data_IF_772543936489
#
_entry.id   IF_772543936489
#
_cell.length_a   1.000
_cell.length_b   1.000
_cell.length_c   1.000
_cell.angle_alpha   90.00
_cell.angle_beta   90.00
_cell.angle_gamma   90.00
#
_symmetry.space_group_name_H-M   'P 1'
#
loop_
_entity.id
_entity.type
_entity.pdbx_description
1 polymer ?
#
# COMPACT_ATOMS: atom_id res chain seq x y z
N UNK A 1 29.76 -4.75 18.39
CA UNK A 1 29.51 -5.42 16.92
C UNK A 1 28.01 -5.00 17.01
N UNK A 2 27.29 -4.64 15.89
CA UNK A 2 26.45 -4.42 16.26
C UNK A 2 24.84 -5.53 15.59
N UNK A 3 24.21 -6.10 16.85
CA UNK A 3 23.21 -6.92 16.40
C UNK A 3 22.05 -6.23 16.04
N UNK A 4 21.56 -7.35 14.93
CA UNK A 4 20.17 -7.39 14.14
C UNK A 4 19.14 -7.97 15.02
N UNK A 5 17.97 -6.95 15.39
CA UNK A 5 16.93 -7.89 16.75
C UNK A 5 15.91 -8.31 15.05
N UNK A 6 15.35 -9.60 14.51
CA UNK A 6 14.34 -9.91 13.49
C UNK A 6 13.06 -10.23 14.52
N UNK A 7 11.96 -10.13 13.99
CA UNK A 7 10.46 -10.64 14.87
C UNK A 7 10.79 -10.46 16.56
N UNK A 8 11.08 -9.09 17.12
CA UNK A 8 10.94 -9.42 18.57
C UNK A 8 9.70 -9.39 19.43
N UNK A 9 8.53 -9.89 18.45
CA UNK A 9 7.23 -9.99 18.94
C UNK A 9 6.71 -11.66 18.71
N UNK A 10 7.37 -12.28 17.74
CA UNK A 10 6.87 -13.28 17.70
C UNK A 10 7.84 -14.90 17.98
N UNK A 11 9.18 -14.64 17.08
CA UNK A 11 10.33 -15.26 17.65
C UNK A 11 11.81 -14.39 17.78
N UNK A 12 12.27 -13.95 18.46
CA UNK A 12 13.39 -13.49 18.76
C UNK A 12 14.91 -13.75 18.06
N UNK A 13 14.90 -13.66 16.94
CA UNK A 13 16.66 -13.93 16.14
C UNK A 13 17.54 -12.89 16.53
N UNK A 14 18.37 -12.61 16.69
CA UNK A 14 19.80 -12.22 16.78
C UNK A 14 20.20 -12.57 15.72
N UNK A 15 21.16 -11.42 14.76
CA UNK A 15 21.60 -12.17 13.78
C UNK A 15 23.02 -10.88 14.16
N UNK A 16 24.09 -11.01 13.79
CA UNK A 16 25.16 -10.22 13.07
C UNK A 16 24.94 -9.25 12.13
N UNK A 17 25.38 -7.94 12.21
CA UNK A 17 25.14 -6.68 11.69
C UNK A 17 26.00 -7.39 10.20
N UNK A 18 25.44 -6.86 9.17
CA UNK A 18 26.49 -7.36 7.63
C UNK A 18 26.54 -6.20 6.79
N UNK A 19 27.16 -5.37 7.13
CA UNK A 19 27.43 -3.88 6.24
C UNK A 19 27.12 -4.23 4.51
N UNK A 20 27.74 -5.31 3.84
CA UNK A 20 28.06 -5.63 2.60
C UNK A 20 26.67 -6.04 1.96
N UNK A 21 25.91 -6.58 2.78
CA UNK A 21 24.22 -6.92 2.50
C UNK A 21 23.40 -5.64 2.54
N UNK A 22 23.31 -5.02 3.11
CA UNK A 22 22.87 -3.69 3.67
C UNK A 22 23.43 -3.03 2.05
N UNK A 23 24.56 -2.15 1.91
CA UNK A 23 25.09 -1.35 0.85
C UNK A 23 24.22 -2.30 -0.53
N UNK A 24 24.79 -3.31 -0.70
CA UNK A 24 24.34 -4.10 -1.76
C UNK A 24 22.50 -3.84 -2.18
N UNK A 25 21.36 -4.36 -0.96
CA UNK A 25 20.46 -3.60 -0.68
C UNK A 25 20.34 -1.74 -1.36
N UNK A 26 21.24 -1.13 -0.62
CA UNK A 26 21.01 0.04 -1.03
C UNK A 26 21.80 0.80 -2.80
N UNK A 27 22.10 -0.24 -2.95
CA UNK A 27 23.03 0.02 -4.78
C UNK A 27 21.70 -0.13 -5.24
N UNK A 28 21.28 -1.59 -4.93
CA UNK A 28 20.28 -2.16 -6.21
C UNK A 28 18.72 -0.62 -6.41
N UNK A 29 19.05 -0.09 -5.33
CA UNK A 29 17.54 0.98 -4.84
C UNK A 29 18.31 2.32 -5.74
N UNK A 30 19.59 2.62 -5.70
CA UNK A 30 20.45 3.66 -6.84
C UNK A 30 20.27 3.72 -8.28
N UNK A 31 20.36 2.27 -8.41
CA UNK A 31 20.37 1.64 -10.13
C UNK A 31 19.05 2.80 -10.51
N UNK A 32 17.72 2.87 -9.61
CA UNK A 32 16.61 3.17 -10.48
C UNK A 32 16.68 4.81 -10.12
N UNK A 33 17.42 5.13 -9.80
CA UNK A 33 17.50 6.81 -9.51
C UNK A 33 18.55 7.39 -10.06
N UNK A 34 18.57 8.69 -10.61
CA UNK A 34 19.63 9.75 -10.74
C UNK A 34 20.38 10.09 -9.62
N UNK A 35 21.46 9.97 -9.25
CA UNK A 35 21.74 10.95 -8.28
C UNK A 35 23.53 10.80 -8.40
N UNK A 36 23.78 12.22 -7.81
CA UNK A 36 25.65 12.03 -8.15
C UNK A 36 26.14 10.95 -7.29
N UNK A 37 27.32 10.26 -7.57
CA UNK A 37 28.25 9.40 -6.74
C UNK A 37 28.62 10.16 -5.00
N UNK A 38 29.10 10.60 -5.10
CA UNK A 38 29.69 11.68 -4.20
C UNK A 38 28.32 11.75 -2.72
N UNK A 39 26.87 12.09 -3.57
CA UNK A 39 25.56 12.31 -2.56
C UNK A 39 25.36 10.35 -2.25
N UNK A 40 25.49 9.69 -2.62
CA UNK A 40 25.42 8.26 -2.53
C UNK A 40 26.31 7.63 -1.90
N UNK A 41 27.67 7.98 -1.99
CA UNK A 41 28.88 7.37 -0.72
C UNK A 41 28.64 8.10 0.38
N UNK A 42 27.83 9.64 0.51
CA UNK A 42 27.82 9.92 1.55
C UNK A 42 26.44 9.20 2.71
N UNK A 43 25.39 9.34 1.67
CA UNK A 43 24.44 8.42 2.34
C UNK A 43 24.89 7.25 3.00
N UNK A 44 25.25 6.02 2.38
CA UNK A 44 25.99 5.12 2.52
C UNK A 44 26.66 5.36 3.48
N UNK A 45 27.78 5.97 3.94
CA UNK A 45 28.21 6.46 4.85
C UNK A 45 27.91 6.79 5.93
N UNK A 46 26.76 7.86 6.15
CA UNK A 46 25.25 8.22 7.28
C UNK A 46 24.90 7.13 7.57
N UNK A 47 24.57 6.28 6.44
CA UNK A 47 23.88 4.67 7.44
C UNK A 47 24.43 4.33 7.97
N UNK A 48 25.55 3.42 7.86
CA UNK A 48 26.63 2.59 8.35
C UNK A 48 27.06 3.01 9.65
N UNK A 49 27.08 4.38 9.85
CA UNK A 49 28.03 5.06 11.12
C UNK A 49 26.45 5.21 11.88
N UNK A 50 25.26 5.24 11.53
CA UNK A 50 24.31 5.26 12.87
C UNK A 50 23.77 3.88 12.84
N UNK A 51 24.00 2.99 12.15
CA UNK A 51 23.52 1.65 12.66
C UNK A 51 25.20 0.70 13.43
N UNK A 52 25.82 1.32 13.66
CA UNK A 52 27.04 0.51 13.89
C UNK A 52 27.45 1.56 15.18
N UNK A 53 26.87 2.63 15.77
CA UNK A 53 26.72 3.15 16.71
C UNK A 53 26.03 2.88 17.63
N UNK A 54 25.08 1.72 17.38
CA UNK A 54 24.55 1.30 18.46
C UNK A 54 24.90 -0.11 18.50
N UNK A 55 24.79 -0.71 19.97
CA UNK A 55 24.68 -2.09 20.44
C UNK A 55 23.74 -2.93 19.76
N UNK A 56 22.18 -2.53 19.68
CA UNK A 56 21.39 -3.34 18.74
C UNK A 56 20.17 -2.74 18.08
N UNK A 57 19.84 -3.10 16.97
CA UNK A 57 19.19 -2.07 15.72
C UNK A 57 18.21 -3.49 15.79
N UNK A 58 16.82 -3.21 15.94
CA UNK A 58 15.70 -3.77 14.86
C UNK A 58 15.60 -4.11 13.08
N UNK A 59 15.31 -4.62 12.63
CA UNK A 59 15.45 -5.12 11.33
C UNK A 59 14.45 -3.80 10.75
N UNK A 60 13.39 -3.37 11.20
CA UNK A 60 12.59 -2.07 11.18
C UNK A 60 12.81 -1.45 10.92
N UNK A 61 13.50 -0.64 12.08
CA UNK A 61 14.01 0.30 12.52
C UNK A 61 15.21 1.29 11.29
N UNK A 62 16.07 -0.61 10.87
CA UNK A 62 17.05 0.15 9.45
C UNK A 62 16.03 0.07 8.26
N UNK A 63 15.04 0.23 8.08
CA UNK A 63 13.96 0.56 6.90
C UNK A 63 13.86 2.12 7.10
N UNK A 64 13.54 2.20 8.58
CA UNK A 64 12.77 3.25 8.95
C UNK A 64 13.69 4.24 8.62
N UNK A 65 15.04 4.01 9.53
CA UNK A 65 16.32 4.97 9.48
C UNK A 65 16.29 5.25 7.57
N UNK A 66 16.53 4.21 6.44
CA UNK A 66 16.57 4.46 5.55
C UNK A 66 16.05 5.65 4.33
N UNK A 67 14.62 5.33 4.95
CA UNK A 67 13.30 6.21 4.13
C UNK A 67 13.43 7.72 4.87
N UNK A 68 13.87 7.66 6.24
CA UNK A 68 14.13 8.94 6.86
C UNK A 68 15.24 9.76 6.12
N UNK A 69 16.51 9.15 6.38
CA UNK A 69 17.58 9.88 5.72
C UNK A 69 17.68 10.37 3.93
N UNK A 70 16.61 9.66 3.31
CA UNK A 70 16.28 9.50 2.18
C UNK A 70 15.52 11.24 1.91
N UNK A 71 14.59 11.04 2.38
CA UNK A 71 13.38 12.33 2.62
C UNK A 71 14.01 13.75 3.39
N UNK A 72 14.97 13.09 4.29
CA UNK A 72 16.26 14.51 5.03
C UNK A 72 16.12 15.03 3.33
N UNK A 73 16.96 14.40 2.35
CA UNK A 73 17.87 14.94 1.37
C UNK A 73 16.65 15.30 0.52
N UNK A 74 15.30 15.24 0.61
CA UNK A 74 14.71 15.83 -0.72
C UNK A 74 14.40 17.26 0.14
N UNK A 75 14.62 17.62 1.31
CA UNK A 75 14.35 18.93 2.02
C UNK A 75 14.96 20.01 2.30
N UNK A 76 16.51 19.35 1.60
CA UNK A 76 17.93 19.81 1.90
C UNK A 76 18.10 21.06 0.94
N UNK A 77 17.13 21.06 -0.23
CA UNK A 77 17.04 22.12 -1.33
C UNK A 77 16.08 23.41 -1.35
N UNK A 78 16.29 24.71 -0.52
CA UNK A 78 15.80 25.58 -0.58
C UNK A 78 17.27 26.49 -1.01
N UNK A 79 17.50 27.23 -2.22
CA UNK A 79 17.96 28.14 -2.22
C UNK A 79 17.82 29.53 -1.10
N UNK A 80 18.71 30.25 -1.07
CA UNK A 80 18.58 31.62 -0.20
C UNK A 80 17.34 32.52 -0.89
N UNK A 81 16.80 32.15 -2.20
CA UNK A 81 15.67 33.01 -2.42
C UNK A 81 14.25 32.21 -2.68
N UNK A 82 13.99 30.63 -2.33
CA UNK A 82 12.79 30.17 -2.11
C UNK A 82 12.70 29.40 -3.44
N UNK A 83 13.16 29.68 -4.65
CA UNK A 83 13.05 29.37 -5.78
C UNK A 83 13.44 27.70 -6.17
N UNK A 84 12.55 27.15 -6.89
CA UNK A 84 12.51 25.33 -7.43
C UNK A 84 13.48 25.69 -8.61
N UNK A 85 15.15 25.46 -8.54
CA UNK A 85 15.97 24.55 -9.52
C UNK A 85 15.75 23.52 -9.89
N UNK A 86 16.32 23.38 -10.98
CA UNK A 86 16.63 22.34 -11.63
C UNK A 86 17.49 21.16 -10.85
N UNK A 87 18.19 21.76 -9.58
CA UNK A 87 18.81 20.92 -8.28
C UNK A 87 17.60 19.73 -7.73
N UNK A 88 16.15 20.77 -7.82
CA UNK A 88 15.12 19.90 -6.92
C UNK A 88 14.22 18.68 -7.73
N UNK A 89 14.70 19.10 -9.34
CA UNK A 89 13.81 17.39 -9.93
C UNK A 89 15.02 16.05 -9.52
N UNK A 90 16.39 16.56 -8.88
CA UNK A 90 17.03 15.74 -7.86
C UNK A 90 16.80 14.83 -6.88
N UNK A 91 16.07 15.71 -6.34
CA UNK A 91 14.90 15.66 -4.99
C UNK A 91 14.00 14.90 -4.71
N UNK A 92 13.17 14.56 -5.94
CA UNK A 92 12.67 13.49 -6.50
C UNK A 92 12.79 12.20 -6.74
N UNK A 93 14.46 11.99 -7.18
CA UNK A 93 14.94 10.66 -6.97
C UNK A 93 14.71 10.17 -5.46
N UNK A 94 15.43 10.74 -4.53
CA UNK A 94 15.30 10.31 -3.09
C UNK A 94 13.81 10.14 -2.24
N UNK A 95 12.84 10.84 -3.14
CA UNK A 95 11.61 10.07 -2.51
C UNK A 95 11.49 8.58 -3.31
N UNK A 96 11.78 8.87 -4.94
CA UNK A 96 11.79 7.46 -5.44
C UNK A 96 12.57 6.28 -4.55
N UNK A 97 13.68 6.40 -4.25
CA UNK A 97 14.39 5.25 -2.89
C UNK A 97 13.93 5.41 -1.68
N UNK A 98 13.15 6.21 -1.31
CA UNK A 98 12.38 6.20 -0.01
C UNK A 98 11.22 5.17 -0.65
N UNK A 99 10.50 5.38 -1.36
CA UNK A 99 9.27 4.51 -2.17
C UNK A 99 9.91 2.88 -2.62
N UNK A 100 11.11 2.51 -3.06
CA UNK A 100 11.97 1.77 -3.20
C UNK A 100 12.02 0.74 -1.85
N UNK A 101 12.41 1.55 -0.63
CA UNK A 101 13.00 0.91 0.32
C UNK A 101 11.26 0.26 0.94
N UNK A 102 10.40 1.14 1.07
CA UNK A 102 8.73 1.06 1.44
C UNK A 102 8.28 -0.59 0.48
N UNK A 103 8.90 -0.69 -0.68
CA UNK A 103 8.34 -1.04 -1.80
C UNK A 103 8.45 -2.46 -1.12
N UNK A 104 10.34 -3.00 -1.13
CA UNK A 104 11.08 -3.70 -0.45
C UNK A 104 10.25 -4.50 0.66
N UNK A 105 9.64 -3.41 1.92
CA UNK A 105 9.78 -3.86 2.83
C UNK A 105 7.92 -4.73 2.89
N UNK A 106 7.02 -4.11 2.09
CA UNK A 106 5.81 -4.61 1.63
C UNK A 106 6.07 -6.24 1.38
N UNK A 107 6.41 -6.23 0.10
CA UNK A 107 7.06 -7.42 -0.64
C UNK A 107 7.30 -8.66 0.68
N UNK A 108 8.31 -8.53 1.16
CA UNK A 108 8.88 -9.23 2.30
C UNK A 108 7.57 -9.22 3.50
N UNK A 109 6.89 -8.41 4.31
CA UNK A 109 5.75 -8.22 4.78
C UNK A 109 4.88 -9.59 4.31
N UNK A 110 4.04 -9.08 2.88
CA UNK A 110 3.68 -10.12 2.03
C UNK A 110 3.81 -11.56 2.21
N UNK A 111 5.42 -11.97 1.44
CA UNK A 111 5.61 -12.98 1.38
C UNK A 111 5.75 -14.00 2.53
N UNK A 112 5.98 -13.44 3.84
CA UNK A 112 6.34 -13.87 4.82
C UNK A 112 5.40 -14.49 5.41
N UNK A 113 4.12 -13.84 4.96
CA UNK A 113 3.07 -14.01 5.97
C UNK A 113 1.85 -14.95 4.94
N UNK A 114 2.28 -15.50 3.85
CA UNK A 114 1.83 -16.03 3.26
C UNK A 114 2.87 -17.46 2.32
N UNK A 115 3.94 -16.89 2.85
CA UNK A 115 4.69 -18.26 2.66
C UNK A 115 5.53 -18.77 1.21
N UNK A 116 6.15 -17.51 0.55
CA UNK A 116 6.64 -17.08 -0.69
C UNK A 116 7.71 -16.86 -0.64
N UNK A 117 8.42 -16.91 -1.64
CA UNK A 117 9.74 -16.02 -2.02
C UNK A 117 9.80 -14.37 -2.23
N UNK A 118 10.11 -13.14 -1.24
CA UNK A 118 9.64 -12.09 -1.74
C UNK A 118 10.34 -11.68 -3.18
N UNK A 119 11.11 -12.64 -3.80
CA UNK A 119 12.27 -12.24 -4.72
C UNK A 119 11.17 -11.72 -6.20
N UNK A 120 9.69 -13.05 -6.27
CA UNK A 120 8.88 -13.03 -7.10
C UNK A 120 7.72 -11.75 -6.82
N UNK A 121 8.08 -10.90 -5.77
CA UNK A 121 7.29 -9.54 -5.88
C UNK A 121 5.74 -10.29 -5.64
N UNK A 122 4.87 -10.83 -6.23
CA UNK A 122 3.53 -11.03 -5.83
C UNK A 122 3.33 -12.80 -6.21
N UNK A 123 2.70 -13.16 -4.89
CA UNK A 123 2.16 -14.28 -4.66
C UNK A 123 1.27 -15.11 -5.89
N UNK A 124 0.81 -16.22 -5.30
CA UNK A 124 -0.32 -16.72 -5.70
C UNK A 124 -1.44 -15.91 -5.57
N UNK A 125 -2.28 -15.59 -6.47
CA UNK A 125 -3.60 -13.84 -5.95
C UNK A 125 -4.66 -15.48 -5.45
N UNK A 126 -4.84 -16.25 -6.22
CA UNK A 126 -6.14 -17.23 -5.91
C UNK A 126 -5.67 -17.43 -4.82
N UNK A 127 -4.41 -18.37 -4.44
CA UNK A 127 -4.37 -18.59 -3.05
C UNK A 127 -4.94 -17.11 -1.64
N UNK A 128 -4.14 -16.17 -2.36
CA UNK A 128 -4.55 -14.55 -1.26
C UNK A 128 -5.98 -14.55 -1.19
N UNK A 129 -6.77 -14.91 -2.34
CA UNK A 129 -8.34 -14.55 -2.16
C UNK A 129 -9.00 -15.32 -1.00
N UNK A 130 -8.38 -16.89 -1.22
CA UNK A 130 -9.20 -18.07 -0.16
C UNK A 130 -8.69 -17.88 0.83
N UNK A 131 -7.30 -17.11 1.17
CA UNK A 131 -6.41 -17.18 2.59
C UNK A 131 -7.44 -15.89 3.54
N UNK A 132 -7.68 -15.02 2.83
CA UNK A 132 -8.20 -13.38 2.94
C UNK A 132 -9.59 -13.55 3.52
N UNK A 133 -10.63 -15.08 2.83
CA UNK A 133 -11.69 -15.41 2.81
C UNK A 133 -12.07 -16.34 4.02
N UNK A 134 -11.44 -16.81 4.43
CA UNK A 134 -10.87 -18.13 5.42
C UNK A 134 -10.79 -16.98 6.62
N UNK A 135 -9.99 -16.31 6.82
CA UNK A 135 -9.84 -14.97 7.70
C UNK A 135 -10.90 -13.79 8.04
N UNK A 136 -11.75 -14.24 6.88
CA UNK A 136 -13.23 -13.56 7.41
C UNK A 136 -12.58 -12.05 6.89
N UNK A 137 -11.71 -11.64 6.22
CA UNK A 137 -11.35 -10.36 5.17
C UNK A 137 -12.39 -10.02 4.33
N UNK A 138 -12.11 -10.64 3.29
CA UNK A 138 -12.24 -11.44 1.76
C UNK A 138 -14.45 -11.63 2.24
N UNK A 139 -15.02 -11.44 1.36
CA UNK A 139 -16.46 -11.56 1.03
C UNK A 139 -16.06 -12.95 0.18
N UNK A 140 -17.25 -14.52 1.10
CA UNK A 140 -17.08 -15.14 -0.08
C UNK A 140 -17.82 -15.33 -1.50
N UNK A 141 -18.45 -13.87 -1.65
CA UNK A 141 -18.62 -14.07 -2.87
C UNK A 141 -17.76 -13.62 -4.12
N UNK A 142 -16.69 -13.57 -4.31
CA UNK A 142 -15.40 -13.54 -5.16
C UNK A 142 -15.42 -15.27 -5.46
N UNK A 143 -15.82 -16.02 -4.17
CA UNK A 143 -15.08 -17.01 -4.57
C UNK A 143 -16.62 -17.74 -5.22
N UNK A 144 -17.40 -17.79 -4.90
CA UNK A 144 -19.25 -18.10 -5.46
C UNK A 144 -18.97 -17.71 -7.28
N UNK A 145 -18.60 -16.48 -7.42
CA UNK A 145 -18.95 -15.42 -8.43
C UNK A 145 -17.75 -16.33 -9.43
N UNK A 146 -17.06 -15.97 -9.48
CA UNK A 146 -15.26 -16.41 -9.78
C UNK A 146 -14.95 -17.86 -10.07
N UNK A 147 -14.50 -18.69 -11.15
CA UNK A 147 -13.89 -19.80 -11.14
C UNK A 147 -12.51 -20.18 -10.61
N UNK A 148 -12.42 -20.82 -10.13
CA UNK A 148 -10.54 -20.98 -9.84
C UNK A 148 -9.59 -19.99 -11.12
N UNK A 149 -10.31 -20.75 -12.34
CA UNK A 149 -9.59 -20.67 -13.33
C UNK A 149 -9.34 -18.77 -13.61
N UNK A 150 -10.78 -18.47 -13.56
CA UNK A 150 -10.79 -17.13 -13.58
C UNK A 150 -10.01 -15.88 -12.83
N UNK A 151 -9.84 -16.51 -11.41
CA UNK A 151 -9.28 -15.56 -10.48
C UNK A 151 -7.39 -16.12 -10.79
N UNK A 152 -6.95 -17.40 -11.25
CA UNK A 152 -5.69 -17.48 -11.59
C UNK A 152 -5.27 -16.64 -12.98
N UNK A 153 -6.15 -16.33 -13.86
CA UNK A 153 -6.05 -15.29 -14.76
C UNK A 153 -5.95 -14.07 -14.58
N UNK A 154 -6.80 -13.60 -13.89
CA UNK A 154 -6.60 -12.41 -13.03
C UNK A 154 -5.42 -12.01 -12.01
N UNK A 155 -4.81 -12.93 -11.44
CA UNK A 155 -3.77 -12.86 -11.29
C UNK A 155 -2.81 -12.53 -12.02
N UNK A 156 -2.60 -13.26 -13.15
CA UNK A 156 -1.40 -13.62 -14.18
C UNK A 156 -1.10 -12.24 -14.58
N UNK A 157 -2.44 -11.31 -14.87
CA UNK A 157 -2.65 -10.18 -15.39
C UNK A 157 -2.31 -9.16 -14.79
N UNK A 158 -1.77 -9.26 -13.46
CA UNK A 158 -1.00 -7.96 -12.58
C UNK A 158 0.22 -7.80 -13.05
N UNK A 159 0.61 -6.93 -12.67
CA UNK A 159 1.88 -6.50 -13.20
C UNK A 159 2.59 -5.17 -12.28
N UNK A 160 3.54 -6.37 -11.70
CA UNK A 160 4.03 -5.56 -10.67
C UNK A 160 5.12 -4.09 -10.94
N UNK A 161 4.86 -4.05 -11.78
CA UNK A 161 5.98 -2.87 -12.29
C UNK A 161 5.19 -1.73 -12.12
N UNK A 162 3.81 -1.69 -12.17
CA UNK A 162 2.86 -0.26 -12.00
C UNK A 162 3.23 -0.10 -10.51
N UNK A 163 3.52 -0.60 -9.63
CA UNK A 163 4.11 -0.27 -8.21
C UNK A 163 5.26 1.06 -8.59
N UNK A 164 5.75 1.20 -9.20
CA UNK A 164 6.74 2.21 -9.69
C UNK A 164 6.10 3.50 -10.17
N UNK A 165 4.57 3.39 -10.69
CA UNK A 165 3.63 4.82 -10.62
C UNK A 165 3.52 5.52 -9.39
N UNK A 166 3.77 4.75 -7.54
CA UNK A 166 3.68 5.65 -7.15
C UNK A 166 4.96 6.67 -6.44
N UNK A 167 4.50 7.94 -6.01
CA UNK A 167 5.77 8.18 -4.91
C UNK A 167 5.93 7.22 -3.73
N UNK A 168 6.27 8.22 -2.58
CA UNK A 168 6.86 7.55 -1.52
C UNK A 168 5.56 8.06 -0.83
N UNK A 169 4.42 8.90 -0.69
CA UNK A 169 3.81 9.67 0.11
C UNK A 169 2.49 8.89 -0.75
N UNK A 170 1.91 8.49 -2.05
CA UNK A 170 0.95 7.52 -2.56
C UNK A 170 1.42 6.49 -2.17
N UNK A 171 2.36 5.80 -1.96
CA UNK A 171 2.75 4.16 -1.30
C UNK A 171 2.56 4.02 -0.02
N UNK A 172 2.95 5.12 0.73
CA UNK A 172 2.59 5.33 1.69
C UNK A 172 1.49 5.45 2.44
N UNK A 173 0.55 6.13 2.08
CA UNK A 173 -0.95 6.81 2.12
C UNK A 173 -1.65 4.93 1.88
N UNK A 174 -1.08 4.57 0.64
CA UNK A 174 -1.77 3.43 -0.21
C UNK A 174 -1.80 2.48 1.00
N UNK A 175 -0.63 2.02 1.23
CA UNK A 175 -0.34 0.75 2.39
C UNK A 175 -1.03 0.87 3.79
N UNK A 176 -1.20 1.86 3.97
CA UNK A 176 -1.97 2.63 5.72
C UNK A 176 -3.49 2.15 5.46
N UNK A 177 -3.89 3.29 4.52
CA UNK A 177 -5.37 2.96 4.21
C UNK A 177 -6.09 2.06 3.63
N UNK A 178 -5.54 1.81 2.59
CA UNK A 178 -6.24 0.49 1.46
C UNK A 178 -5.84 -0.46 1.51
N UNK A 179 -4.61 -1.00 2.04
CA UNK A 179 -4.33 -2.81 2.00
C UNK A 179 -5.08 -3.08 3.17
N UNK A 180 -5.81 -4.47 2.78
CA UNK A 180 -6.37 -5.11 3.37
C UNK A 180 -5.49 -5.75 4.93
N UNK A 181 -5.78 -5.43 6.15
CA UNK A 181 -4.59 -6.31 7.36
C UNK A 181 -5.73 -6.74 8.05
N UNK A 182 -4.92 -8.11 8.37
CA UNK A 182 -6.10 -8.96 9.53
C UNK A 182 -5.22 -7.52 10.87
N UNK A 183 -6.22 -8.80 11.84
CA UNK A 183 -6.38 -8.02 13.31
C UNK A 183 -5.03 -7.69 13.87
N UNK A 184 -3.85 -8.23 13.71
CA UNK A 184 -2.23 -8.36 14.27
C UNK A 184 -1.96 -6.85 13.25
N UNK A 185 -2.82 -6.35 12.30
CA UNK A 185 -2.08 -5.38 11.47
C UNK A 185 -0.86 -6.45 10.53
N UNK A 186 -1.00 -7.36 10.08
CA UNK A 186 -0.37 -8.17 9.45
C UNK A 186 -0.72 -7.99 7.86
N UNK A 187 0.07 -7.67 7.25
CA UNK A 187 0.00 -7.16 5.68
C UNK A 187 0.18 -8.96 5.09
N UNK A 188 -1.15 -9.06 4.18
CA UNK A 188 -0.96 -10.32 3.28
C UNK A 188 -0.88 -9.64 1.35
N UNK A 189 -1.68 -8.75 1.75
CA UNK A 189 -2.04 -8.18 0.29
C UNK A 189 -1.41 -6.91 -0.14
N UNK A 190 -0.88 -6.67 -1.36
CA UNK A 190 -0.42 -5.78 -2.01
C UNK A 190 -1.23 -4.67 -2.91
N UNK A 191 -0.09 -3.79 -3.60
CA UNK A 191 -1.26 -2.35 -3.70
C UNK A 191 -1.69 -3.18 -5.62
N UNK A 192 -0.90 -3.65 -5.94
CA UNK A 192 -1.77 -4.25 -7.86
C UNK A 192 -2.88 -5.59 -7.20
N UNK A 193 -2.64 -6.16 -6.31
CA UNK A 193 -3.77 -6.99 -5.58
C UNK A 193 -4.88 -6.21 -5.18
N UNK A 194 -4.44 -5.19 -5.11
CA UNK A 194 -6.02 -4.66 -4.34
C UNK A 194 -6.94 -4.05 -5.32
N UNK A 195 -6.02 -3.26 -6.51
CA UNK A 195 -6.77 -2.74 -7.48
C UNK A 195 -7.55 -4.07 -8.11
N UNK A 196 -7.10 -5.36 -8.12
CA UNK A 196 -6.96 -6.42 -8.71
C UNK A 196 -8.68 -6.96 -8.06
N UNK A 197 -8.35 -6.66 -6.79
CA UNK A 197 -9.40 -7.07 -5.98
C UNK A 197 -10.34 -6.43 -6.31
N UNK A 198 -10.84 -4.89 -6.26
CA UNK A 198 -11.64 -3.94 -6.43
C UNK A 198 -11.97 -4.41 -7.89
N UNK A 199 -11.33 -4.64 -8.83
CA UNK A 199 -11.88 -4.83 -10.27
C UNK A 199 -12.95 -5.91 -10.43
N UNK A 200 -12.71 -7.00 -9.60
CA UNK A 200 -13.08 -8.31 -9.44
C UNK A 200 -14.48 -8.14 -8.47
N UNK A 201 -14.72 -7.41 -7.72
CA UNK A 201 -15.69 -6.91 -6.79
C UNK A 201 -17.02 -6.01 -7.80
N UNK A 202 -15.99 -5.06 -8.49
CA UNK A 202 -17.15 -4.07 -9.15
C UNK A 202 -17.73 -5.31 -10.38
N UNK A 203 -17.08 -6.08 -11.13
CA UNK A 203 -17.33 -6.68 -12.38
C UNK A 203 -18.12 -7.94 -11.85
N UNK A 204 -18.84 -7.74 -10.52
CA UNK A 204 -19.21 -9.62 -10.08
C UNK A 204 -20.65 -9.73 -10.70
N UNK A 205 -21.23 -8.34 -11.28
CA UNK A 205 -22.35 -9.36 -11.36
C UNK A 205 -22.30 -8.93 -13.45
N UNK A 206 -21.07 -8.71 -13.95
CA UNK A 206 -21.36 -9.03 -15.66
C UNK A 206 -21.42 -10.18 -15.80
N UNK A 207 -21.81 -10.88 -16.88
CA UNK A 207 -22.55 -11.65 -17.73
C UNK A 207 -21.37 -12.30 -18.84
N UNK A 208 -20.91 -11.66 -19.78
CA UNK A 208 -20.15 -11.53 -20.63
C UNK A 208 -19.39 -11.09 -20.88
N UNK A 209 -18.21 -11.44 -21.31
CA UNK A 209 -16.22 -11.47 -21.24
C UNK A 209 -16.10 -10.89 -19.65
N UNK A 210 -16.41 -11.47 -18.76
CA UNK A 210 -16.66 -10.75 -17.17
C UNK A 210 -15.03 -10.65 -17.07
N UNK A 211 -14.21 -11.35 -16.99
CA UNK A 211 -12.52 -11.94 -16.59
C UNK A 211 -12.20 -10.55 -17.65
N UNK A 212 -12.00 -10.34 -18.73
CA UNK A 212 -11.87 -9.55 -19.97
C UNK A 212 -12.16 -8.01 -19.00
N UNK A 213 -13.61 -7.48 -18.71
CA UNK A 213 -13.68 -6.43 -18.06
C UNK A 213 -12.92 -6.12 -17.14
N UNK A 214 -13.26 -7.27 -15.74
CA UNK A 214 -12.07 -6.57 -15.19
C UNK A 214 -10.24 -6.71 -15.19
N UNK A 215 -9.94 -7.55 -16.54
CA UNK A 215 -8.96 -6.96 -16.45
C UNK A 215 -8.56 -5.39 -17.17
N UNK A 216 -9.54 -5.01 -17.71
CA UNK A 216 -9.64 -3.70 -18.66
C UNK A 216 -9.57 -2.71 -17.40
N UNK A 217 -10.22 -2.84 -16.34
CA UNK A 217 -10.09 -1.85 -15.31
C UNK A 217 -9.53 -1.85 -14.52
N UNK A 218 -8.76 -3.20 -14.35
CA UNK A 218 -7.51 -3.21 -13.34
C UNK A 218 -6.37 -2.38 -14.19
N UNK A 219 -6.18 -2.54 -15.48
CA UNK A 219 -5.35 -1.81 -16.17
C UNK A 219 -5.60 -0.11 -16.32
N UNK A 220 -6.89 0.61 -16.43
CA UNK A 220 -6.99 1.54 -15.73
C UNK A 220 -7.00 2.14 -15.07
N UNK A 221 -6.76 1.73 -13.79
CA UNK A 221 -7.17 1.95 -12.16
C UNK A 221 -5.49 1.75 -12.13
N UNK A 222 -4.12 0.63 -12.22
CA UNK A 222 -3.43 0.56 -12.06
C UNK A 222 -2.32 0.99 -12.96
N UNK A 223 -2.94 1.65 -13.55
CA UNK A 223 -1.50 2.87 -14.72
C UNK A 223 -2.39 4.05 -14.16
N UNK A 224 -2.99 3.99 -13.26
CA UNK A 224 -3.26 5.94 -12.60
C UNK A 224 -4.26 6.35 -13.51
N UNK A 225 -4.94 5.87 -14.55
CA UNK A 225 -5.78 6.57 -15.56
C UNK A 225 -7.52 6.85 -14.74
N UNK A 226 -7.66 5.99 -14.01
CA UNK A 226 -9.19 6.35 -13.33
C UNK A 226 -8.32 5.69 -11.23
N UNK A 227 -9.18 6.47 -10.45
CA UNK A 227 -9.03 6.47 -9.27
C UNK A 227 -10.65 6.41 -8.94
N UNK A 228 -10.35 5.51 -8.05
CA UNK A 228 -11.80 4.80 -7.29
C UNK A 228 -12.23 5.76 -6.11
N UNK A 229 -13.37 6.15 -5.71
CA UNK A 229 -13.69 6.64 -4.64
C UNK A 229 -12.76 5.96 -3.02
N UNK A 230 -12.77 6.56 -2.17
CA UNK A 230 -11.74 5.85 -0.88
C UNK A 230 -12.60 4.42 -0.59
N UNK A 231 -13.84 4.87 -0.35
CA UNK A 231 -14.34 3.53 0.50
C UNK A 231 -14.62 2.64 -0.88
N UNK A 232 -15.20 2.65 -1.91
CA UNK A 232 -14.85 1.56 -2.38
C UNK A 232 -13.28 1.15 -2.76
N UNK A 233 -12.31 1.77 -3.30
CA UNK A 233 -11.20 1.09 -2.62
C UNK A 233 -11.07 0.58 -1.75
N UNK A 234 -10.97 0.70 -0.81
CA UNK A 234 -10.67 0.27 0.13
C UNK A 234 -11.90 -0.72 0.74
N UNK A 235 -13.29 -1.06 0.38
CA UNK A 235 -13.96 -1.96 0.62
C UNK A 235 -14.60 -3.19 -0.05
N UNK A 236 -14.80 -2.62 -1.62
CA UNK A 236 -14.57 -3.73 -2.64
C UNK A 236 -13.90 -5.24 -2.12
N UNK A 237 -14.68 -6.33 -1.87
CA UNK A 237 -14.43 -7.45 -2.15
C UNK A 237 -14.23 -7.47 -0.32
N UNK A 238 -14.69 -6.65 0.10
CA UNK A 238 -14.49 -7.01 1.63
C UNK A 238 -15.73 -7.84 2.47
N UNK A 239 -15.47 -8.33 3.49
CA UNK A 239 -16.70 -8.47 4.33
C UNK A 239 -17.38 -7.58 4.86
N UNK A 240 -17.08 -6.23 5.24
CA UNK A 240 -17.58 -5.44 5.66
C UNK A 240 -17.26 -4.04 5.14
N UNK A 241 -18.40 -2.88 5.27
CA UNK A 241 -17.63 -1.60 4.71
C UNK A 241 -18.37 -1.35 3.34
N UNK A 242 -19.49 -0.17 3.62
CA UNK A 242 -19.91 0.60 2.35
C UNK A 242 -19.44 1.14 0.74
N UNK A 243 -19.53 0.92 -0.01
CA UNK A 243 -18.59 1.43 -1.18
C UNK A 243 -18.96 3.10 -1.59
N UNK A 244 -20.10 3.38 -1.09
CA UNK A 244 -20.69 4.85 -1.43
C UNK A 244 -19.78 5.90 -0.23
N UNK A 245 -19.14 6.99 -0.68
CA UNK A 245 -18.31 7.78 0.47
C UNK A 245 -19.39 8.72 0.62
N UNK A 246 -20.55 9.69 -0.12
CA UNK A 246 -21.37 10.86 0.12
C UNK A 246 -23.11 10.26 0.29
N UNK A 247 -23.56 10.77 1.10
CA UNK A 247 -25.23 10.56 0.73
C UNK A 247 -25.95 12.11 1.07
N UNK A 248 -26.97 11.90 0.39
CA UNK A 248 -27.75 13.18 0.80
C UNK A 248 -29.00 12.94 1.27
N UNK A 249 -29.66 13.37 2.13
CA UNK A 249 -30.45 13.58 2.91
C UNK A 249 -31.75 14.46 2.94
N UNK A 250 -32.77 14.27 3.02
CA UNK A 250 -33.87 15.35 2.89
C UNK A 250 -34.58 15.04 3.74
N UNK A 251 -35.10 16.08 4.65
CA UNK A 251 -35.63 16.28 6.05
C UNK A 251 -37.22 17.40 5.91
N UNK A 252 -37.91 16.36 6.08
CA UNK A 252 -39.70 17.31 6.17
C UNK A 252 -39.52 17.61 7.10
N UNK A 253 -40.56 19.06 7.31
CA UNK A 253 -40.61 19.89 8.67
C UNK A 253 -41.87 18.82 9.73
N UNK A 254 -41.46 17.50 9.90
CA UNK A 254 -42.55 17.20 10.96
C UNK A 254 -41.13 16.40 12.03
N UNK A 255 -41.86 16.25 13.27
CA UNK A 255 -40.88 15.68 14.34
C UNK A 255 -40.26 14.61 13.84
N UNK A 256 -41.63 13.38 13.05
CA UNK A 256 -40.90 11.97 12.59
C UNK A 256 -39.71 12.09 11.74
N UNK A 257 -39.60 13.09 10.82
CA UNK A 257 -38.82 12.93 9.75
C UNK A 257 -37.69 13.46 10.45
N UNK A 258 -37.86 14.37 11.45
CA UNK A 258 -36.50 15.24 11.76
C UNK A 258 -35.76 13.94 12.80
N UNK A 259 -36.17 13.08 13.46
CA UNK A 259 -35.80 12.33 14.13
C UNK A 259 -35.11 10.68 13.49
N UNK A 260 -36.02 10.45 12.31
CA UNK A 260 -35.59 9.53 11.40
C UNK A 260 -34.10 10.01 10.44
N UNK A 261 -34.30 11.14 10.06
CA UNK A 261 -32.59 12.08 9.78
C UNK A 261 -31.93 11.53 10.46
N UNK A 262 -31.99 12.02 11.80
CA UNK A 262 -30.66 11.88 12.90
C UNK A 262 -30.17 10.60 13.22
N UNK A 263 -30.98 9.34 13.17
CA UNK A 263 -30.67 8.33 13.27
C UNK A 263 -30.34 7.64 11.48
N UNK A 264 -30.14 8.25 10.49
CA UNK A 264 -29.79 7.67 9.12
C UNK A 264 -29.02 8.61 9.39
N UNK A 265 -28.15 9.56 10.15
CA UNK A 265 -27.15 10.53 9.99
C UNK A 265 -26.01 10.00 10.56
N UNK A 266 -26.63 9.52 12.08
CA UNK A 266 -25.82 8.42 12.91
C UNK A 266 -25.50 7.02 12.45
N UNK A 267 -26.19 6.39 11.51
CA UNK A 267 -26.38 4.99 10.80
C UNK A 267 -24.64 5.60 9.98
N UNK A 268 -25.23 5.99 8.86
CA UNK A 268 -24.31 6.64 8.00
C UNK A 268 -22.65 6.84 8.53
N UNK A 269 -22.54 8.33 9.37
CA UNK A 269 -21.60 8.31 10.15
C UNK A 269 -20.80 7.33 10.59
N UNK A 270 -21.30 6.00 11.46
CA UNK A 270 -20.75 5.07 11.51
C UNK A 270 -19.69 4.14 10.91
N UNK A 271 -20.43 4.34 9.37
CA UNK A 271 -19.50 3.74 8.48
C UNK A 271 -18.85 4.76 7.42
N UNK A 272 -18.57 5.90 8.33
CA UNK A 272 -17.06 6.75 7.76
C UNK A 272 -17.87 7.56 6.51
N UNK A 273 -19.12 7.74 6.25
CA UNK A 273 -19.53 8.39 5.26
C UNK A 273 -19.53 9.72 5.32
N UNK A 274 -19.64 10.61 4.28
CA UNK A 274 -20.08 12.01 4.37
C UNK A 274 -21.35 12.32 3.93
N UNK A 275 -22.10 13.56 4.91
CA UNK A 275 -23.70 13.41 4.44
C UNK A 275 -23.94 15.18 4.41
N UNK A 276 -24.91 15.19 3.52
CA UNK A 276 -25.42 16.33 2.81
C UNK A 276 -26.88 16.33 3.16
N UNK A 277 -27.65 17.86 4.22
CA UNK A 277 -28.68 16.98 4.95
C UNK A 277 -29.42 18.56 4.34
N UNK A 278 -30.47 18.73 3.33
CA UNK A 278 -31.16 19.50 2.98
C UNK A 278 -32.53 19.60 4.21
N UNK A 279 -32.97 20.65 5.03
CA UNK A 279 -33.91 20.52 5.72
C UNK A 279 -34.99 21.58 5.47
N UNK A 280 -36.62 21.17 5.11
CA UNK A 280 -37.24 21.81 4.79
C UNK A 280 -37.70 22.68 6.19
#
# INVERSE_FOLDING_TARGET
MTEVIKDKHKRERRLEFEPERLVSFIEKGFEKIQVEEGIKEKYIDKILRLIQSRDEIEAISISKLLKQEALVLTNDIKNEDGLVTPEHLNNTNWTKFARYVLQQELYKRASKNRSYDSKIKYGDYYGLIVTLTEKDLYTPDLLKSYSREELIEAGNAIVPERDELFDFAGLHSFSSRYLVKDFDKSIYELPQERFMTASLHLMIDEKEDRIKKVIELYWAISNMYLTLATPTLTNAGRVTGGLSSCFVLTSDDSLRSIYDDNTDVATFSKNGAGIGKLSA
#
